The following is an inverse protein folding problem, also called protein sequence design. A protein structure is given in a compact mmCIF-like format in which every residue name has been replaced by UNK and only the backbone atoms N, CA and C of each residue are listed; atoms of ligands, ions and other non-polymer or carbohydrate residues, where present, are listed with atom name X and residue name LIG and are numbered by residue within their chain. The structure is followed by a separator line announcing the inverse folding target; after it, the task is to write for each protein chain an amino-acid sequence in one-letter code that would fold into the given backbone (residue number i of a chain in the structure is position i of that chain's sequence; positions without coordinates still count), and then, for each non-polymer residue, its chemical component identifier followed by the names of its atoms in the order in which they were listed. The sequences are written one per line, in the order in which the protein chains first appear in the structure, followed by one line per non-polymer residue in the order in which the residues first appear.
data_IF_194009954974
#
_entry.id   IF_194009954974
#
_cell.length_a   1.000
_cell.length_b   1.000
_cell.length_c   1.000
_cell.angle_alpha   90.00
_cell.angle_beta   90.00
_cell.angle_gamma   90.00
#
_symmetry.space_group_name_H-M   'P 1'
#
loop_
_entity.id
_entity.type
_entity.pdbx_description
1 polymer ?
#
# COMPACT_ATOMS: atom_id res chain seq x y z
N UNK A 1 10.03 41.97 -8.36
CA UNK A 1 10.83 41.02 -8.92
C UNK A 1 9.77 39.72 -8.36
N UNK A 2 9.05 39.46 -9.74
CA UNK A 2 7.81 38.14 -9.58
C UNK A 2 8.53 36.54 -10.35
N UNK A 3 8.94 35.94 -10.03
CA UNK A 3 9.44 34.39 -10.19
C UNK A 3 8.43 33.89 -10.70
N UNK A 4 8.51 33.27 -11.29
CA UNK A 4 7.77 32.99 -13.05
C UNK A 4 7.75 31.63 -12.20
N UNK A 5 7.22 30.85 -11.70
CA UNK A 5 7.08 29.63 -11.53
C UNK A 5 6.39 28.71 -12.66
N UNK A 6 7.55 28.23 -13.25
CA UNK A 6 6.95 27.15 -14.28
C UNK A 6 5.65 26.33 -14.28
N UNK A 7 4.75 25.91 -15.15
CA UNK A 7 3.69 24.91 -14.52
C UNK A 7 4.31 23.52 -15.28
N UNK A 8 5.20 22.81 -14.38
CA UNK A 8 5.43 21.81 -14.41
C UNK A 8 4.46 20.91 -13.67
N UNK A 9 3.54 20.34 -13.41
CA UNK A 9 2.74 19.26 -13.10
C UNK A 9 3.18 18.52 -12.23
N UNK A 10 4.10 18.58 -10.95
CA UNK A 10 4.63 17.94 -9.98
C UNK A 10 3.23 17.34 -9.48
N UNK A 11 2.92 16.62 -9.66
CA UNK A 11 1.70 15.29 -9.73
C UNK A 11 2.20 14.60 -8.53
N UNK A 12 1.90 15.62 -6.84
CA UNK A 12 2.49 14.62 -5.40
C UNK A 12 1.86 13.60 -5.09
N UNK A 13 0.94 13.54 -6.24
CA UNK A 13 0.20 11.63 -5.82
C UNK A 13 0.87 10.49 -6.48
N UNK A 14 1.61 11.04 -7.31
CA UNK A 14 1.80 9.50 -8.26
C UNK A 14 3.74 9.26 -7.02
N UNK A 15 3.05 8.42 -6.41
CA UNK A 15 4.49 7.81 -5.74
C UNK A 15 4.73 6.43 -6.65
N UNK A 16 5.35 7.07 -7.24
CA UNK A 16 6.12 5.89 -8.13
C UNK A 16 7.10 5.46 -7.63
N UNK A 17 7.15 3.81 -7.57
CA UNK A 17 8.08 2.63 -7.02
C UNK A 17 9.42 3.38 -7.28
N UNK A 18 9.66 3.89 -7.97
CA UNK A 18 10.90 4.39 -8.64
C UNK A 18 11.45 5.65 -7.82
N UNK A 19 10.70 6.11 -7.00
CA UNK A 19 11.27 7.40 -6.22
C UNK A 19 11.40 6.52 -4.74
N UNK A 20 10.85 5.76 -4.20
CA UNK A 20 11.50 5.31 -2.89
C UNK A 20 12.88 4.16 -3.37
N UNK A 21 13.53 3.99 -4.66
CA UNK A 21 14.73 3.66 -5.00
C UNK A 21 15.59 4.53 -5.20
N UNK A 22 15.41 5.52 -4.95
CA UNK A 22 16.35 6.81 -5.31
C UNK A 22 17.10 7.70 -3.93
N UNK A 23 16.50 7.27 -2.78
CA UNK A 23 17.10 7.65 -1.47
C UNK A 23 17.98 6.16 -1.16
N UNK A 24 19.59 6.45 -1.78
CA UNK A 24 20.91 5.37 -1.38
C UNK A 24 20.97 4.73 0.02
N UNK A 25 20.98 3.46 0.23
CA UNK A 25 21.46 3.27 1.03
C UNK A 25 21.16 1.54 1.52
N UNK A 26 19.75 1.03 1.08
CA UNK A 26 19.36 -0.56 1.10
C UNK A 26 19.31 -1.03 -0.40
N UNK A 27 20.61 -1.13 -0.81
CA UNK A 27 21.12 -1.55 -2.40
C UNK A 27 20.85 -2.78 -2.68
N UNK A 28 20.70 -4.02 -1.79
CA UNK A 28 20.49 -5.21 -2.23
C UNK A 28 19.11 -5.89 -2.32
N UNK A 29 18.55 -5.44 -0.88
CA UNK A 29 17.20 -6.23 -0.80
C UNK A 29 15.94 -5.69 -1.57
N UNK A 30 15.91 -4.11 -1.68
CA UNK A 30 14.66 -3.39 -2.39
C UNK A 30 14.87 -3.88 -4.28
N UNK A 31 16.38 -3.75 -4.64
CA UNK A 31 16.66 -4.06 -5.66
C UNK A 31 16.09 -5.35 -6.69
N UNK A 32 16.12 -6.23 -5.97
CA UNK A 32 15.31 -7.77 -5.69
C UNK A 32 13.98 -7.72 -6.05
N UNK A 33 13.57 -6.60 -5.04
CA UNK A 33 12.24 -6.63 -4.86
C UNK A 33 11.21 -5.67 -6.17
N UNK A 34 12.23 -4.80 -6.57
CA UNK A 34 12.00 -3.74 -8.15
C UNK A 34 12.11 -4.66 -9.16
N UNK A 35 12.76 -5.49 -9.06
CA UNK A 35 13.47 -6.83 -10.53
C UNK A 35 12.10 -7.51 -10.67
N UNK A 36 11.55 -7.74 -9.52
CA UNK A 36 10.42 -9.00 -9.25
C UNK A 36 9.19 -8.13 -9.60
N UNK A 37 8.87 -6.77 -8.92
CA UNK A 37 7.88 -6.09 -9.69
C UNK A 37 7.68 -5.51 -11.23
N UNK A 38 8.97 -5.49 -11.53
CA UNK A 38 9.00 -5.13 -12.94
C UNK A 38 8.67 -6.35 -14.13
N UNK A 39 9.30 -7.63 -13.36
CA UNK A 39 9.11 -8.50 -14.18
C UNK A 39 7.40 -9.31 -14.24
N UNK A 40 6.79 -8.61 -12.73
CA UNK A 40 5.44 -9.14 -12.91
C UNK A 40 4.44 -7.77 -13.75
N UNK A 41 5.04 -6.40 -13.57
CA UNK A 41 4.46 -5.73 -14.99
C UNK A 41 4.51 -6.06 -16.23
N UNK A 42 5.59 -6.56 -16.30
CA UNK A 42 5.57 -7.42 -17.99
C UNK A 42 4.67 -8.41 -18.46
N UNK A 43 4.40 -9.78 -17.31
CA UNK A 43 4.22 -10.23 -17.79
C UNK A 43 2.30 -10.07 -17.43
N UNK A 44 1.54 -9.00 -16.61
CA UNK A 44 0.34 -9.06 -16.23
C UNK A 44 -0.13 -7.03 -16.89
N UNK A 45 -1.37 -7.38 -17.75
CA UNK A 45 -1.94 -6.80 -17.49
C UNK A 45 -2.64 -5.63 -16.77
N UNK A 46 -2.72 -5.67 -15.66
CA UNK A 46 -3.36 -5.41 -14.46
C UNK A 46 -2.38 -4.14 -14.75
N UNK A 47 -3.41 -3.06 -14.65
CA UNK A 47 -2.89 -1.70 -14.21
C UNK A 47 -2.37 -1.59 -12.80
N UNK A 48 -1.07 -1.66 -12.60
CA UNK A 48 -0.47 -1.71 -10.86
C UNK A 48 -0.37 -0.42 -10.27
N UNK A 49 -0.61 0.63 -11.10
CA UNK A 49 -0.73 2.16 -11.25
C UNK A 49 -1.99 2.40 -10.43
N UNK A 50 -3.16 1.34 -10.83
CA UNK A 50 -4.07 1.55 -9.97
C UNK A 50 -4.63 1.42 -9.15
N UNK A 51 -3.77 -0.15 -8.61
CA UNK A 51 -3.41 -1.04 -7.55
C UNK A 51 -2.85 -0.48 -6.10
N UNK A 52 -1.19 0.51 -6.89
CA UNK A 52 -1.06 1.09 -6.17
C UNK A 52 -1.51 2.33 -4.93
N UNK A 53 -2.26 3.22 -5.88
CA UNK A 53 -3.07 4.75 -5.80
C UNK A 53 -3.96 3.99 -4.88
N UNK A 54 -4.77 2.82 -4.72
CA UNK A 54 -5.65 1.96 -3.88
C UNK A 54 -5.06 1.63 -2.68
N UNK A 55 -4.14 0.91 -2.70
CA UNK A 55 -3.15 0.69 -1.35
C UNK A 55 -2.81 1.82 -0.31
N UNK A 56 -2.77 3.07 -1.52
CA UNK A 56 -2.15 4.38 -0.44
C UNK A 56 -3.87 4.63 0.07
N UNK A 57 -4.93 5.02 -0.71
CA UNK A 57 -6.25 5.07 -0.14
C UNK A 57 -6.49 3.94 1.01
N UNK A 58 -6.09 2.87 1.02
CA UNK A 58 -6.50 2.27 1.84
C UNK A 58 -5.42 2.43 3.49
N UNK A 59 -4.46 2.88 3.09
CA UNK A 59 -3.40 3.09 4.28
C UNK A 59 -4.04 4.56 5.44
N UNK A 60 -4.67 5.18 4.34
CA UNK A 60 -5.31 6.36 4.97
C UNK A 60 -6.81 5.72 5.75
N UNK A 61 -7.42 5.08 4.46
CA UNK A 61 -8.34 4.58 5.52
C UNK A 61 -8.57 3.92 7.14
N UNK A 62 -7.27 2.95 6.55
CA UNK A 62 -6.93 2.73 8.22
C UNK A 62 -6.41 3.51 9.29
N UNK A 63 -5.89 3.98 9.10
CA UNK A 63 -5.49 5.39 10.03
C UNK A 63 -6.43 5.99 10.33
N UNK A 64 -7.48 6.33 9.50
CA UNK A 64 -8.69 6.94 9.77
C UNK A 64 -9.33 6.32 11.27
N UNK A 65 -9.71 5.25 10.74
CA UNK A 65 -10.38 3.99 11.81
C UNK A 65 -9.50 4.07 12.85
N UNK A 66 -8.02 3.92 13.13
CA UNK A 66 -7.53 4.29 14.59
C UNK A 66 -7.99 5.39 14.71
N UNK A 67 -7.45 6.48 14.16
CA UNK A 67 -7.78 7.96 14.39
C UNK A 67 -9.00 8.36 14.93
N UNK A 68 -10.30 7.64 15.09
CA UNK A 68 -11.51 7.60 15.37
C UNK A 68 -11.66 7.05 16.00
N UNK A 69 -11.17 6.13 16.73
CA UNK A 69 -11.14 4.74 18.16
C UNK A 69 -10.75 6.09 18.78
N UNK A 70 -9.42 6.30 18.77
CA UNK A 70 -8.87 7.39 19.71
C UNK A 70 -9.58 8.50 20.17
N UNK A 71 -10.23 8.82 19.07
CA UNK A 71 -10.62 10.42 19.23
C UNK A 71 -11.81 9.89 20.28
N UNK A 72 -13.18 8.57 20.11
CA UNK A 72 -14.02 8.02 20.32
C UNK A 72 -13.31 7.81 22.27
N UNK A 73 -12.38 7.47 22.02
CA UNK A 73 -12.03 7.23 23.45
C UNK A 73 -11.15 8.18 24.54
N UNK A 74 -11.58 9.05 23.78
CA UNK A 74 -10.77 10.77 24.08
C UNK A 74 -11.94 11.34 24.68
N UNK A 75 -12.57 11.61 23.71
CA UNK A 75 -13.95 12.40 23.89
C UNK A 75 -15.46 11.56 24.17
N UNK A 76 -15.30 10.24 24.10
CA UNK A 76 -16.93 9.75 24.41
C UNK A 76 -18.15 10.13 23.18
N UNK A 77 -17.60 11.22 22.30
CA UNK A 77 -18.49 11.27 21.44
C UNK A 77 -18.74 10.22 19.68
N UNK A 78 -19.83 9.95 20.20
CA UNK A 78 -20.53 9.22 19.44
C UNK A 78 -20.18 9.09 17.72
N UNK A 79 -20.09 10.18 17.40
CA UNK A 79 -20.04 10.80 15.60
C UNK A 79 -18.34 9.83 15.56
N UNK A 80 -17.73 9.86 16.41
CA UNK A 80 -16.78 9.15 15.85
C UNK A 80 -17.08 7.15 15.74
N UNK A 81 -17.68 7.08 16.15
CA UNK A 81 -18.34 5.74 16.10
C UNK A 81 -18.51 5.33 14.60
N UNK A 82 -19.48 6.53 14.00
CA UNK A 82 -20.08 6.09 13.25
C UNK A 82 -18.85 6.45 11.98
N UNK A 83 -18.03 7.81 11.89
CA UNK A 83 -17.05 7.55 11.47
C UNK A 83 -15.98 6.32 11.44
N UNK A 84 -15.76 5.38 12.15
CA UNK A 84 -15.14 4.20 12.17
C UNK A 84 -15.75 3.05 11.64
N UNK A 85 -17.20 3.08 11.74
CA UNK A 85 -17.97 2.00 11.15
C UNK A 85 -17.92 2.35 9.62
N UNK A 86 -17.95 3.25 9.18
CA UNK A 86 -17.95 4.02 7.59
C UNK A 86 -16.70 3.50 7.11
N UNK A 87 -16.06 4.04 7.76
CA UNK A 87 -14.16 3.94 7.21
C UNK A 87 -13.83 2.33 7.14
N UNK A 88 -14.29 1.67 8.35
CA UNK A 88 -14.68 0.01 8.26
C UNK A 88 -15.07 -0.57 7.44
N UNK A 89 -16.16 -0.02 6.82
CA UNK A 89 -17.36 -0.99 5.48
C UNK A 89 -16.40 -0.32 4.24
N UNK A 90 -15.70 0.54 4.23
CA UNK A 90 -15.24 1.33 2.81
C UNK A 90 -13.91 0.28 2.44
N UNK A 91 -13.17 0.14 3.68
CA UNK A 91 -11.66 -0.65 4.09
C UNK A 91 -12.08 -1.87 3.55
N UNK A 92 -13.40 -2.58 3.89
CA UNK A 92 -13.63 -4.25 3.47
C UNK A 92 -14.09 -4.12 1.89
N UNK A 93 -14.79 -3.23 1.46
CA UNK A 93 -15.24 -2.73 0.18
C UNK A 93 -14.11 -2.97 -0.75
N UNK A 94 -12.97 -2.35 -0.53
CA UNK A 94 -12.33 -1.55 -1.31
C UNK A 94 -11.10 -2.96 -1.14
N UNK A 95 -10.49 -2.94 0.27
CA UNK A 95 -9.71 -4.20 0.10
C UNK A 95 -9.84 -5.82 -0.55
N UNK A 96 -10.55 -6.01 -0.80
CA UNK A 96 -11.21 -7.28 -1.75
C UNK A 96 -10.28 -7.02 -3.01
N UNK A 97 -10.41 -5.99 -3.39
CA UNK A 97 -9.89 -5.33 -5.19
C UNK A 97 -8.10 -5.72 -5.10
N UNK A 98 -8.00 -5.58 -4.03
CA UNK A 98 -6.17 -6.27 -4.10
C UNK A 98 -6.13 -7.35 -3.50
N UNK A 99 -6.59 -7.78 -2.43
CA UNK A 99 -6.23 -9.41 -1.57
C UNK A 99 -7.49 -9.79 -1.49
N UNK A 100 -7.23 -11.76 -1.75
CA UNK A 100 -8.17 -12.33 -1.97
C UNK A 100 -8.58 -12.58 -0.65
N UNK A 101 -9.93 -12.55 -0.21
CA UNK A 101 -11.04 -12.42 0.83
C UNK A 101 -11.14 -14.25 1.67
N UNK A 102 -10.97 -15.12 0.75
CA UNK A 102 -11.25 -16.72 0.76
C UNK A 102 -9.81 -16.86 1.72
N UNK A 103 -8.74 -15.80 2.07
CA UNK A 103 -7.32 -16.57 2.76
C UNK A 103 -7.50 -15.65 3.94
N UNK A 104 -8.25 -15.80 5.31
CA UNK A 104 -8.51 -15.38 6.16
C UNK A 104 -7.26 -14.40 6.62
N UNK A 105 -6.24 -15.33 6.97
CA UNK A 105 -4.34 -15.12 7.29
C UNK A 105 -3.85 -13.80 6.70
N UNK A 106 -4.50 -13.99 5.17
CA UNK A 106 -3.33 -12.96 4.10
C UNK A 106 -4.49 -11.66 3.85
N UNK A 107 -5.62 -11.81 4.48
CA UNK A 107 -6.54 -10.50 4.57
C UNK A 107 -6.34 -9.76 5.82
N UNK A 108 -6.09 -10.77 6.90
CA UNK A 108 -5.57 -9.79 8.49
C UNK A 108 -4.46 -9.12 7.99
N UNK A 109 -3.10 -9.86 7.56
CA UNK A 109 -1.65 -9.65 7.74
C UNK A 109 -1.78 -8.32 6.02
N UNK A 110 -2.54 -8.08 5.25
CA UNK A 110 -2.23 -7.19 4.42
C UNK A 110 -2.70 -5.91 4.64
N UNK A 111 -4.04 -6.03 5.70
CA UNK A 111 -4.32 -4.87 6.41
C UNK A 111 -3.39 -4.49 7.85
N UNK A 112 -3.05 -5.10 8.35
CA UNK A 112 -1.60 -4.46 9.29
C UNK A 112 -0.64 -4.04 8.54
N UNK A 113 0.03 -5.06 7.24
CA UNK A 113 1.10 -4.26 6.41
C UNK A 113 1.23 -2.81 5.83
N UNK A 114 -0.28 -2.98 5.74
CA UNK A 114 -0.25 -1.05 5.17
C UNK A 114 -0.78 0.14 6.58
N UNK A 115 -1.02 -0.66 7.13
CA UNK A 115 -1.29 0.19 8.66
C UNK A 115 -0.02 0.60 9.29
N UNK A 116 0.72 -0.64 9.31
CA UNK A 116 2.14 -0.55 9.73
C UNK A 116 3.42 0.40 8.73
N UNK A 117 3.03 0.17 7.81
CA UNK A 117 3.67 0.86 6.85
C UNK A 117 3.52 2.82 7.01
N UNK A 118 2.60 2.84 6.89
CA UNK A 118 1.85 4.15 7.11
C UNK A 118 2.17 5.01 8.18
N UNK A 119 1.95 3.98 9.17
CA UNK A 119 2.39 4.58 10.77
C UNK A 119 3.91 4.74 10.65
N UNK A 120 4.66 3.76 9.99
CA UNK A 120 6.25 4.58 10.55
C UNK A 120 6.83 5.50 9.26
N UNK A 121 5.80 5.61 8.09
CA UNK A 121 5.58 6.86 7.38
C UNK A 121 6.10 8.01 8.31
N UNK A 122 4.71 8.15 9.14
CA UNK A 122 4.45 9.37 10.12
C UNK A 122 5.15 9.39 11.06
N UNK A 123 5.58 8.28 11.16
CA UNK A 123 7.38 8.46 12.30
C UNK A 123 8.71 8.82 11.87
N UNK A 124 8.44 8.62 10.60
CA UNK A 124 9.85 9.37 9.73
C UNK A 124 9.80 11.08 9.67
N UNK A 125 8.42 10.93 8.98
CA UNK A 125 8.00 12.75 9.27
C UNK A 125 8.58 13.26 10.55
N UNK A 126 8.02 13.15 11.56
CA UNK A 126 8.26 13.64 12.81
C UNK A 126 9.87 13.77 13.05
N UNK A 127 10.88 12.85 12.68
CA UNK A 127 11.96 12.51 12.71
C UNK A 127 12.59 13.85 11.47
N UNK A 128 12.31 13.61 10.88
CA UNK A 128 12.38 14.60 9.35
C UNK A 128 12.39 16.27 9.75
N UNK A 129 11.20 16.43 10.71
CA UNK A 129 10.98 17.57 11.73
C UNK A 129 11.57 18.25 12.14
N UNK A 130 12.62 17.28 13.40
CA UNK A 130 12.94 17.07 14.49
C UNK A 130 14.38 17.45 13.44
N UNK A 131 14.93 17.59 12.20
CA UNK A 131 16.44 17.49 11.58
C UNK A 131 17.25 15.92 11.88
N UNK A 132 16.31 15.02 12.50
CA UNK A 132 17.10 13.79 12.95
C UNK A 132 16.89 12.35 11.43
N UNK A 133 17.79 13.16 10.56
CA UNK A 133 18.00 12.70 8.97
C UNK A 133 18.29 11.12 9.28
N UNK A 134 19.39 10.52 9.80
CA UNK A 134 19.60 9.14 9.32
C UNK A 134 18.23 8.55 10.03
N UNK A 135 17.92 8.98 11.44
CA UNK A 135 16.56 8.14 11.89
C UNK A 135 15.43 8.14 11.07
N UNK A 136 15.54 9.27 10.39
CA UNK A 136 14.43 9.75 9.50
C UNK A 136 14.52 8.39 8.20
N UNK A 137 15.55 8.25 7.50
CA UNK A 137 16.17 7.63 6.28
C UNK A 137 15.84 5.94 6.79
N UNK A 138 16.19 5.90 8.16
CA UNK A 138 15.80 4.45 8.70
C UNK A 138 14.93 3.77 8.97
N UNK A 139 13.40 4.53 9.46
CA UNK A 139 12.26 4.17 9.63
C UNK A 139 11.31 4.54 8.05
N UNK A 140 12.05 5.61 6.99
CA UNK A 140 11.13 5.14 5.69
C UNK A 140 12.02 4.13 4.97
N UNK A 141 12.48 3.21 5.20
CA UNK A 141 13.57 2.44 4.92
C UNK A 141 12.45 0.78 5.19
N UNK A 142 12.28 1.06 6.45
CA UNK A 142 11.52 -0.35 7.28
C UNK A 142 10.21 0.02 6.56
N UNK A 143 9.21 1.28 6.64
CA UNK A 143 8.09 1.50 5.93
C UNK A 143 8.12 1.34 4.50
N UNK A 144 9.20 1.18 3.99
CA UNK A 144 9.19 0.84 2.44
C UNK A 144 9.47 -0.78 2.45
N UNK A 145 10.07 -1.56 3.27
CA UNK A 145 10.24 -2.80 3.64
C UNK A 145 8.55 -3.62 3.70
N UNK A 146 7.72 -3.16 4.79
CA UNK A 146 6.52 -3.33 4.94
C UNK A 146 5.61 -2.96 3.77
N UNK A 147 5.69 -1.71 2.96
CA UNK A 147 4.96 -2.17 2.27
C UNK A 147 5.71 -3.06 0.40
N UNK A 148 7.02 -2.68 0.52
CA UNK A 148 6.69 -4.44 0.01
C UNK A 148 6.55 -5.90 -0.02
N UNK A 149 6.59 -5.95 1.36
CA UNK A 149 5.98 -7.43 2.02
C UNK A 149 4.92 -7.18 1.56
N UNK A 150 3.85 -6.09 2.13
CA UNK A 150 2.57 -6.56 1.40
C UNK A 150 1.97 -6.61 0.21
N UNK A 151 2.87 -6.26 -1.43
CA UNK A 151 2.75 -6.53 -2.70
C UNK A 151 3.02 -7.62 -2.93
N UNK A 152 4.51 -8.26 -2.02
CA UNK A 152 4.85 -9.57 -2.48
C UNK A 152 3.87 -10.50 -2.17
N UNK A 153 3.34 -10.37 -0.84
CA UNK A 153 2.35 -11.62 -0.52
C UNK A 153 1.11 -11.46 -1.18
N UNK A 154 0.85 -10.58 -2.06
CA UNK A 154 -0.59 -10.24 -2.52
C UNK A 154 -0.68 -10.70 -4.38
N UNK A 155 0.86 -10.18 -4.94
CA UNK A 155 1.04 -10.64 -6.12
C UNK A 155 1.74 -12.05 -6.78
N UNK A 156 2.27 -12.89 -5.40
CA UNK A 156 3.11 -14.21 -5.80
C UNK A 156 1.61 -14.90 -6.19
N UNK A 157 0.32 -14.92 -5.00
CA UNK A 157 -0.49 -15.65 -5.42
C UNK A 157 -1.43 -15.31 -6.54
N UNK A 158 -1.79 -14.30 -6.72
CA UNK A 158 -2.35 -13.91 -8.41
C UNK A 158 -1.71 -14.97 -9.35
N UNK A 159 -0.40 -14.94 -9.56
CA UNK A 159 0.32 -15.55 -10.69
C UNK A 159 0.04 -16.63 -10.35
N UNK A 160 0.42 -17.53 -9.02
CA UNK A 160 -0.49 -19.06 -8.76
C UNK A 160 -1.48 -19.55 -9.32
N UNK A 161 -2.57 -18.67 -9.34
CA UNK A 161 -4.05 -18.84 -9.40
C UNK A 161 -4.21 -18.85 -10.68
N UNK A 162 -3.57 -18.31 -11.68
CA UNK A 162 -3.60 -18.10 -13.17
C UNK A 162 -2.93 -18.85 -13.88
N UNK A 163 -1.65 -19.55 -13.30
CA UNK A 163 -1.38 -20.97 -14.01
C UNK A 163 -2.18 -21.89 -13.28
N UNK A 164 -2.94 -22.15 -12.59
CA UNK A 164 -3.74 -23.33 -12.23
C UNK A 164 -4.78 -23.05 -13.35
N UNK A 165 -5.59 -21.92 -13.58
CA UNK A 165 -6.49 -21.82 -14.27
C UNK A 165 -6.27 -21.98 -15.97
N UNK A 166 -5.24 -21.56 -16.10
CA UNK A 166 -4.58 -22.18 -17.52
C UNK A 166 -4.38 -23.72 -17.93
N UNK A 167 -4.07 -23.98 -16.86
CA UNK A 167 -3.38 -25.44 -16.86
C UNK A 167 -4.97 -26.51 -16.85
N UNK A 168 -6.14 -26.25 -16.77
CA UNK A 168 -7.45 -26.69 -16.65
C UNK A 168 -8.20 -25.79 -17.93
N UNK A 169 -8.34 -25.68 -18.61
CA UNK A 169 -9.09 -25.03 -19.57
C UNK A 169 -10.57 -25.91 -19.20
N UNK A 170 -11.26 -25.25 -18.91
CA UNK A 170 -13.14 -26.07 -18.96
C UNK A 170 -13.33 -26.37 -20.16
N UNK A 171 -13.12 -27.66 -20.71
CA UNK A 171 -13.81 -28.02 -22.10
C UNK A 171 -15.79 -27.77 -21.92
N UNK A 172 -16.08 -27.13 -22.01
CA UNK A 172 -17.66 -27.24 -22.74
C UNK A 172 -17.96 -27.91 -23.78
N UNK A 173 -18.19 -29.16 -23.16
CA UNK A 173 -18.78 -29.78 -24.37
C UNK A 173 -20.16 -29.52 -24.44
N UNK A 174 -20.66 -29.10 -25.83
CA UNK A 174 -21.29 -28.78 -26.22
C UNK A 174 -22.29 -30.41 -26.53
N UNK A 175 -23.24 -30.88 -26.30
CA UNK A 175 -24.59 -31.28 -26.53
C UNK A 175 -25.48 -31.06 -27.34
#
# INVERSE_FOLDING_TARGET
SIIQLSDNGFNFWSFDIKCIIFFGGVQMKTQNFVTTISKIKEKNELDLSAGEDLSIALMNIVSLEEHSFFSFVKTHDEKFLEVLETCRELRKKLLVKLVNKDESETWCMSKHLLASSMRLYEVGNRYLHEKKIEEAKQIYDDAAELYALFWKLNLDKNLKNKEIVAENPISYNNN
#
